data_IF_120251233098
#
_entry.id   IF_120251233098
#
_cell.length_a   1.000
_cell.length_b   1.000
_cell.length_c   1.000
_cell.angle_alpha   90.00
_cell.angle_beta   90.00
_cell.angle_gamma   90.00
#
_symmetry.space_group_name_H-M   'P 1'
#
loop_
_entity.id
_entity.type
_entity.pdbx_description
1 polymer ?
#
# COMPACT_ATOMS: atom_id res chain seq x y z
N UNK A 1 12.50 -10.19 20.69
CA UNK A 1 12.36 -11.80 21.46
C UNK A 1 12.32 -12.76 21.00
N UNK A 2 12.57 -14.02 21.86
CA UNK A 2 12.51 -14.73 21.39
C UNK A 2 11.19 -15.54 21.07
N UNK A 3 9.98 -14.47 21.70
CA UNK A 3 8.71 -14.80 21.10
C UNK A 3 8.14 -14.08 19.86
N UNK A 4 8.94 -13.21 19.30
CA UNK A 4 8.31 -12.69 18.08
C UNK A 4 8.86 -13.76 17.10
N UNK A 5 10.40 -14.13 17.52
CA UNK A 5 10.90 -14.88 16.19
C UNK A 5 9.90 -16.31 16.22
N UNK A 6 8.82 -17.14 17.15
CA UNK A 6 8.51 -18.03 17.85
C UNK A 6 7.12 -17.59 16.74
N UNK A 7 5.94 -16.93 16.86
CA UNK A 7 4.92 -16.31 16.59
C UNK A 7 5.39 -16.15 14.81
N UNK A 8 6.48 -15.46 14.47
CA UNK A 8 6.99 -15.40 12.68
C UNK A 8 7.24 -16.90 12.39
N UNK A 9 7.32 -17.66 13.30
CA UNK A 9 7.60 -19.31 12.36
C UNK A 9 6.35 -20.03 12.50
N UNK A 10 5.30 -19.45 13.76
CA UNK A 10 4.52 -20.36 13.11
C UNK A 10 3.78 -19.86 12.57
N UNK A 11 3.80 -18.30 12.10
CA UNK A 11 2.62 -17.77 11.06
C UNK A 11 3.58 -18.31 9.71
N UNK A 12 4.14 -18.48 9.50
CA UNK A 12 5.44 -19.02 8.17
C UNK A 12 5.13 -20.47 7.96
N UNK A 13 4.63 -21.15 8.99
CA UNK A 13 4.44 -22.84 8.26
C UNK A 13 2.80 -22.53 8.47
N UNK A 14 2.20 -21.67 9.02
CA UNK A 14 0.85 -21.89 8.83
C UNK A 14 0.77 -21.04 7.29
N UNK A 15 1.28 -20.20 6.91
CA UNK A 15 0.55 -19.28 5.48
C UNK A 15 1.45 -20.48 4.58
N UNK A 16 2.43 -21.28 4.72
CA UNK A 16 2.97 -21.90 4.11
C UNK A 16 2.08 -23.80 3.95
N UNK A 17 1.83 -24.19 5.23
CA UNK A 17 0.42 -25.18 4.96
C UNK A 17 -0.35 -24.56 3.81
N UNK A 18 -0.95 -23.48 3.77
CA UNK A 18 -2.27 -23.16 3.17
C UNK A 18 -1.59 -22.49 1.78
N UNK A 19 -0.36 -21.96 1.59
CA UNK A 19 -0.11 -21.99 0.16
C UNK A 19 0.36 -23.24 -0.81
N UNK A 20 0.67 -24.10 0.27
CA UNK A 20 0.74 -25.83 -0.67
C UNK A 20 -0.50 -26.84 -0.18
N UNK A 21 -1.50 -25.89 -0.15
CA UNK A 21 -2.59 -26.54 0.50
C UNK A 21 -3.82 -27.60 -1.31
N UNK A 22 -4.55 -27.90 -1.22
CA UNK A 22 -5.38 -28.48 -2.36
C UNK A 22 -5.69 -27.47 -2.77
N UNK A 23 -6.52 -26.65 -1.89
CA UNK A 23 -7.75 -25.69 -1.70
C UNK A 23 -6.89 -24.38 -3.14
N UNK A 24 -5.62 -23.82 -2.68
CA UNK A 24 -5.27 -22.70 -2.69
C UNK A 24 -4.40 -23.33 -4.02
N UNK A 25 -4.02 -24.28 -4.70
CA UNK A 25 -3.78 -25.08 -5.57
C UNK A 25 -5.06 -25.17 -6.58
N UNK A 26 -6.37 -25.57 -6.28
CA UNK A 26 -7.28 -25.32 -7.35
C UNK A 26 -8.01 -24.09 -7.42
N UNK A 27 -7.60 -23.15 -6.20
CA UNK A 27 -8.38 -21.54 -6.39
C UNK A 27 -6.90 -21.09 -7.49
N UNK A 28 -5.78 -21.15 -7.77
CA UNK A 28 -4.46 -20.75 -8.45
C UNK A 28 -5.65 -21.20 -10.32
N UNK A 29 -5.65 -22.33 -10.01
CA UNK A 29 -6.05 -23.22 -11.66
C UNK A 29 -7.08 -22.51 -11.79
N UNK A 30 -8.26 -22.02 -11.21
CA UNK A 30 -9.48 -21.57 -11.52
C UNK A 30 -9.11 -19.92 -11.62
N UNK A 31 -8.28 -19.29 -11.46
CA UNK A 31 -7.85 -17.76 -11.57
C UNK A 31 -7.08 -18.20 -13.26
N UNK A 32 -6.22 -18.99 -13.68
CA UNK A 32 -5.62 -18.86 -14.75
C UNK A 32 -6.72 -19.30 -15.66
N UNK A 33 -7.61 -20.62 -15.27
CA UNK A 33 -9.10 -20.53 -16.42
C UNK A 33 -9.56 -19.50 -17.23
N UNK A 34 -10.07 -18.86 -15.73
CA UNK A 34 -10.99 -17.47 -15.65
C UNK A 34 -9.83 -16.35 -16.23
N UNK A 35 -8.62 -16.34 -16.45
CA UNK A 35 -7.87 -15.28 -17.44
C UNK A 35 -7.41 -15.69 -18.71
N UNK A 36 -7.43 -16.82 -19.24
CA UNK A 36 -7.27 -17.57 -20.50
C UNK A 36 -8.91 -17.65 -21.16
N UNK A 37 -9.91 -17.92 -20.38
CA UNK A 37 -11.24 -17.96 -21.44
C UNK A 37 -11.55 -16.42 -20.84
N UNK A 38 -11.13 -15.13 -20.23
CA UNK A 38 -11.45 -14.16 -20.50
C UNK A 38 -11.99 -13.62 -21.71
N UNK A 39 -13.02 -13.01 -22.29
CA UNK A 39 -13.08 -12.31 -23.27
C UNK A 39 -12.38 -11.04 -24.02
N UNK A 40 -11.39 -11.40 -25.17
CA UNK A 40 -10.68 -9.97 -25.47
C UNK A 40 -11.40 -9.08 -25.77
N UNK A 41 -11.94 -8.19 -25.30
CA UNK A 41 -12.62 -7.22 -25.94
C UNK A 41 -11.60 -6.52 -26.48
N UNK A 42 -12.08 -5.90 -28.25
CA UNK A 42 -11.52 -5.38 -28.99
C UNK A 42 -10.83 -3.91 -28.92
N UNK A 43 -10.23 -3.17 -28.27
CA UNK A 43 -9.70 -1.39 -28.42
C UNK A 43 -8.56 -1.49 -28.12
N UNK A 44 -8.08 -0.34 -28.81
CA UNK A 44 -6.66 0.74 -29.18
C UNK A 44 -6.48 0.51 -27.52
N UNK A 45 -5.13 -0.41 -27.40
CA UNK A 45 -4.80 -0.67 -25.79
C UNK A 45 -4.43 0.95 -25.41
N UNK A 46 -3.68 2.11 -25.95
CA UNK A 46 -3.42 2.87 -25.40
C UNK A 46 -4.73 3.80 -24.72
N UNK A 47 -6.30 3.16 -25.27
CA UNK A 47 -7.27 3.91 -24.83
C UNK A 47 -7.80 3.49 -23.31
N UNK A 48 -7.42 1.64 -23.61
CA UNK A 48 -8.20 0.75 -22.12
C UNK A 48 -6.62 1.36 -21.29
N UNK A 49 -5.46 1.51 -21.27
CA UNK A 49 -4.96 1.92 -20.57
C UNK A 49 -4.89 3.16 -19.64
N UNK A 50 -5.57 4.39 -20.37
CA UNK A 50 -5.81 5.43 -20.35
C UNK A 50 -7.08 5.74 -19.39
N UNK A 51 -8.04 5.00 -20.00
CA UNK A 51 -9.47 4.59 -18.72
C UNK A 51 -8.86 3.93 -17.78
N UNK A 52 -8.26 2.80 -17.67
CA UNK A 52 -7.68 2.28 -16.41
C UNK A 52 -6.74 2.87 -15.18
N UNK A 53 -5.81 3.73 -16.10
CA UNK A 53 -5.26 4.82 -15.20
C UNK A 53 -6.15 5.93 -14.38
N UNK A 54 -7.06 6.23 -15.31
CA UNK A 54 -8.11 7.12 -14.86
C UNK A 54 -8.71 6.89 -13.81
N UNK A 55 -9.22 5.43 -13.79
CA UNK A 55 -10.35 4.76 -12.99
C UNK A 55 -9.22 5.18 -11.72
N UNK A 56 -8.33 4.52 -11.45
CA UNK A 56 -7.43 4.69 -10.49
C UNK A 56 -7.09 6.23 -9.88
N UNK A 57 -7.13 6.88 -11.00
CA UNK A 57 -6.51 8.43 -10.43
C UNK A 57 -8.27 9.08 -9.94
N UNK A 58 -9.03 9.13 -10.47
CA UNK A 58 -10.39 9.13 -9.53
C UNK A 58 -10.15 8.55 -8.19
N UNK A 59 -9.89 7.74 -7.97
CA UNK A 59 -10.14 6.83 -6.81
C UNK A 59 -9.30 7.48 -5.82
N UNK A 60 -7.75 8.00 -6.34
CA UNK A 60 -6.99 8.51 -5.41
C UNK A 60 -7.42 9.97 -5.04
N UNK A 61 -8.18 10.44 -5.74
CA UNK A 61 -8.24 12.09 -5.82
C UNK A 61 -9.55 11.96 -5.00
N UNK A 62 -10.78 11.28 -4.96
CA UNK A 62 -11.58 10.98 -3.78
C UNK A 62 -11.07 10.72 -2.43
N UNK A 63 -10.21 9.98 -2.18
CA UNK A 63 -9.89 9.08 -0.75
C UNK A 63 -8.70 10.12 -0.95
N UNK A 64 -8.18 11.18 -1.16
CA UNK A 64 -7.10 12.46 -0.61
C UNK A 64 -8.20 13.23 -0.68
N UNK A 65 -9.36 13.83 -0.49
CA UNK A 65 -9.74 14.52 -0.12
C UNK A 65 -10.00 14.63 1.23
N UNK A 66 -9.79 15.91 1.84
CA UNK A 66 -10.29 15.77 3.89
C UNK A 66 -8.93 15.21 4.39
N UNK A 67 -8.36 14.04 3.61
CA UNK A 67 -6.93 13.57 4.32
C UNK A 67 -6.50 14.97 5.76
N UNK A 68 -5.89 15.10 6.74
CA UNK A 68 -5.47 15.81 7.48
C UNK A 68 -3.95 15.04 7.62
N UNK A 69 -3.23 16.00 8.22
CA UNK A 69 -1.63 16.03 8.75
C UNK A 69 -1.08 14.76 9.84
N UNK A 70 -2.22 14.19 9.99
CA UNK A 70 -2.52 13.23 11.20
C UNK A 70 -2.97 11.67 10.47
N UNK A 71 -2.54 10.54 11.10
CA UNK A 71 -2.78 8.92 10.78
C UNK A 71 -3.97 8.39 10.92
N UNK A 72 -4.50 8.54 9.64
CA UNK A 72 -6.09 7.96 9.97
C UNK A 72 -6.79 7.04 9.05
N UNK A 73 -7.94 6.42 9.13
CA UNK A 73 -8.58 5.79 8.39
C UNK A 73 -8.38 6.39 7.22
N UNK A 74 -8.27 7.52 6.87
CA UNK A 74 -8.29 8.22 5.63
C UNK A 74 -7.84 8.31 5.02
N UNK A 75 -6.10 8.45 5.76
CA UNK A 75 -5.19 8.75 5.23
C UNK A 75 -4.67 6.73 4.79
N UNK A 76 -4.59 6.47 5.53
CA UNK A 76 -4.61 4.59 5.17
C UNK A 76 -5.21 4.36 3.75
N UNK A 77 -6.45 4.22 3.54
CA UNK A 77 -7.46 4.68 2.32
C UNK A 77 -6.37 5.34 0.78
N UNK A 78 -6.14 6.36 1.59
CA UNK A 78 -5.42 7.01 0.13
C UNK A 78 -3.94 6.24 0.39
N UNK A 79 -3.31 5.74 1.04
CA UNK A 79 -2.10 4.81 0.71
C UNK A 79 -2.53 3.56 -0.33
N UNK A 80 -3.94 2.83 0.20
CA UNK A 80 -3.99 1.97 -1.08
C UNK A 80 -4.37 1.98 -1.85
N UNK A 81 -4.87 3.25 -2.20
CA UNK A 81 -5.90 3.86 -3.35
C UNK A 81 -4.33 4.06 -4.81
N UNK A 82 -3.29 5.24 -3.62
CA UNK A 82 -2.02 5.04 -4.40
C UNK A 82 -1.05 4.08 -4.84
N UNK A 83 -0.76 2.62 -4.00
CA UNK A 83 -0.71 1.46 -4.12
C UNK A 83 -1.41 1.02 -5.33
N UNK A 84 -2.56 0.85 -5.44
CA UNK A 84 -3.34 0.35 -7.18
C UNK A 84 -2.68 1.15 -8.12
N UNK A 85 -2.84 2.44 -7.70
CA UNK A 85 -2.37 3.23 -9.04
C UNK A 85 -1.01 3.25 -9.49
N UNK A 86 0.01 3.16 -8.83
CA UNK A 86 1.12 2.54 -9.18
C UNK A 86 1.55 1.07 -9.85
N UNK A 87 0.69 0.44 -9.45
CA UNK A 87 0.57 -1.23 -10.15
C UNK A 87 0.42 -0.91 -11.28
N UNK A 88 -0.91 -0.21 -11.38
CA UNK A 88 -1.66 0.38 -12.78
C UNK A 88 -0.27 1.09 -13.66
N UNK A 89 0.35 2.08 -13.45
CA UNK A 89 0.91 2.74 -13.79
C UNK A 89 2.78 2.14 -14.80
N UNK A 90 2.83 1.06 -13.30
CA UNK A 90 3.87 0.01 -13.67
C UNK A 90 3.56 -0.63 -14.73
N UNK A 91 2.61 -1.24 -14.60
CA UNK A 91 2.11 -1.98 -15.19
C UNK A 91 2.04 -1.81 -16.95
N UNK A 92 1.40 -0.63 -17.01
CA UNK A 92 1.14 0.22 -18.09
C UNK A 92 2.31 1.51 -18.97
N UNK A 93 3.40 1.12 -18.04
CA UNK A 93 4.83 1.95 -17.93
C UNK A 93 5.49 1.70 -19.60
N UNK A 94 5.09 1.08 -20.50
CA UNK A 94 5.87 0.53 -21.59
C UNK A 94 4.83 0.99 -22.45
N UNK A 95 3.87 1.37 -22.60
CA UNK A 95 2.64 2.06 -23.20
C UNK A 95 3.30 3.31 -23.72
N UNK A 96 3.77 4.25 -22.67
CA UNK A 96 4.29 5.72 -22.68
C UNK A 96 5.65 5.81 -22.76
N UNK A 97 5.78 7.10 -22.94
CA UNK A 97 7.25 7.71 -23.67
C UNK A 97 7.60 7.52 -21.62
N UNK A 98 9.22 7.12 -21.68
CA UNK A 98 9.78 6.62 -20.72
C UNK A 98 9.86 7.77 -19.60
N UNK A 99 10.98 8.62 -20.20
CA UNK A 99 11.24 10.14 -19.06
C UNK A 99 10.04 10.78 -18.34
N UNK A 100 8.74 10.93 -19.12
CA UNK A 100 7.85 11.07 -18.60
C UNK A 100 7.12 10.57 -17.72
N UNK A 101 6.91 9.40 -17.59
CA UNK A 101 6.55 7.97 -17.22
C UNK A 101 6.83 7.55 -15.87
N UNK A 102 8.67 7.67 -16.06
CA UNK A 102 9.94 7.13 -14.70
C UNK A 102 9.67 8.37 -14.36
N UNK A 103 9.78 9.82 -13.97
CA UNK A 103 9.35 10.52 -13.32
C UNK A 103 8.16 10.46 -12.72
N UNK A 104 7.23 10.73 -12.92
CA UNK A 104 5.58 10.28 -12.42
C UNK A 104 5.58 9.14 -11.13
N UNK A 105 6.21 7.96 -11.67
CA UNK A 105 6.37 6.67 -10.69
C UNK A 105 7.53 6.98 -9.68
N UNK A 106 8.13 7.52 -10.00
CA UNK A 106 9.68 7.87 -8.80
C UNK A 106 8.49 8.67 -7.93
N UNK A 107 8.30 9.95 -8.26
CA UNK A 107 7.35 10.56 -7.40
C UNK A 107 6.67 10.20 -6.50
N UNK A 108 5.80 9.34 -7.33
CA UNK A 108 4.29 8.34 -6.57
C UNK A 108 4.98 7.06 -5.34
N UNK A 109 6.24 6.78 -5.79
CA UNK A 109 6.89 5.44 -5.03
C UNK A 109 7.44 6.54 -3.84
N UNK A 110 8.28 7.73 -3.93
CA UNK A 110 8.16 8.23 -2.95
C UNK A 110 7.68 9.20 -1.79
N UNK A 111 6.00 9.32 -2.51
CA UNK A 111 5.26 9.75 -1.60
C UNK A 111 4.61 8.14 -0.88
N UNK A 112 4.66 7.08 -1.52
CA UNK A 112 4.00 5.77 -0.81
C UNK A 112 5.09 5.30 0.58
N UNK A 113 6.30 5.97 0.35
CA UNK A 113 7.35 5.27 1.22
C UNK A 113 7.18 6.34 2.64
N UNK A 114 6.80 7.26 2.56
CA UNK A 114 6.63 8.58 3.39
C UNK A 114 5.17 8.10 3.94
N UNK A 115 4.21 8.06 3.28
CA UNK A 115 3.26 6.91 3.74
C UNK A 115 3.40 5.78 4.60
N UNK A 116 4.06 4.93 4.16
CA UNK A 116 4.56 3.81 4.91
C UNK A 116 5.60 4.31 6.30
N UNK A 117 6.32 5.02 6.09
CA UNK A 117 7.09 5.11 7.17
C UNK A 117 5.96 5.87 8.82
N UNK A 118 4.84 6.72 7.89
CA UNK A 118 3.96 7.02 8.83
C UNK A 118 2.74 5.65 9.56
N UNK A 119 2.65 4.71 8.16
CA UNK A 119 1.67 3.53 8.54
C UNK A 119 2.24 2.68 9.22
N UNK A 120 3.64 2.80 9.43
CA UNK A 120 4.47 1.22 10.87
C UNK A 120 4.71 1.66 11.46
N UNK A 121 4.32 3.07 12.04
CA UNK A 121 4.38 3.85 12.89
C UNK A 121 3.09 4.03 13.53
N UNK A 122 1.89 4.05 12.71
CA UNK A 122 0.62 3.36 13.25
C UNK A 122 0.21 2.41 13.67
N UNK A 123 0.59 1.68 12.91
CA UNK A 123 0.42 0.09 13.37
C UNK A 123 1.17 -0.90 14.73
N UNK A 124 2.00 -0.06 15.21
CA UNK A 124 3.07 -0.45 16.52
C UNK A 124 2.05 -0.30 18.03
N UNK A 125 0.87 0.32 17.84
CA UNK A 125 0.09 -0.21 19.05
C UNK A 125 -0.55 -1.68 19.56
N UNK A 126 -0.88 -2.10 17.73
CA UNK A 126 -1.40 -2.51 17.91
C UNK A 126 -0.78 -3.62 17.97
N UNK A 127 0.65 -3.49 17.30
CA UNK A 127 1.58 -5.01 17.25
C UNK A 127 2.04 -5.03 19.09
N UNK A 128 2.14 -4.42 19.81
CA UNK A 128 2.33 -4.35 21.09
C UNK A 128 1.09 -4.71 21.80
N UNK A 129 0.31 -4.16 21.54
CA UNK A 129 -0.79 -5.08 21.99
C UNK A 129 -0.78 -6.57 22.22
N UNK A 130 -0.30 -7.14 21.22
CA UNK A 130 0.04 -8.62 20.60
C UNK A 130 1.12 -9.15 21.81
N UNK A 131 1.49 -8.66 22.06
CA UNK A 131 3.21 -8.85 22.90
C UNK A 131 2.55 -9.52 23.87
N UNK A 132 1.46 -9.05 24.98
CA UNK A 132 0.46 -9.54 25.67
C UNK A 132 0.65 -8.67 26.91
N UNK A 133 0.49 -8.79 28.18
CA UNK A 133 0.16 -7.72 29.34
C UNK A 133 1.32 -7.73 30.74
N UNK A 134 1.75 -8.33 30.13
CA UNK A 134 2.71 -8.60 31.29
C UNK A 134 3.73 -7.40 31.88
N UNK A 135 4.10 -7.45 33.12
CA UNK A 135 4.08 -6.09 33.63
C UNK A 135 5.72 -5.46 33.39
N UNK A 136 6.41 -6.52 32.48
CA UNK A 136 7.99 -5.82 32.20
C UNK A 136 7.37 -5.59 30.65
N UNK A 137 6.77 -6.07 30.37
CA UNK A 137 6.11 -5.89 28.74
C UNK A 137 5.64 -4.88 28.61
N UNK A 138 5.26 -4.28 29.75
CA UNK A 138 4.06 -2.70 29.73
C UNK A 138 4.25 -1.55 29.64
N UNK A 139 5.97 -1.49 30.75
CA UNK A 139 6.59 -0.54 30.81
C UNK A 139 7.45 -0.20 29.30
N UNK A 140 7.81 -1.45 28.75
CA UNK A 140 8.73 -1.38 27.21
C UNK A 140 8.08 -1.09 26.54
N UNK A 141 6.27 -1.05 26.25
CA UNK A 141 5.18 -0.78 25.51
C UNK A 141 4.84 0.49 25.63
N UNK A 142 4.75 0.92 27.05
CA UNK A 142 4.75 2.58 27.41
C UNK A 142 6.06 3.42 26.45
N UNK A 143 7.02 2.97 26.77
CA UNK A 143 7.89 3.78 26.36
C UNK A 143 8.21 3.97 24.24
N UNK A 144 8.06 2.90 24.10
CA UNK A 144 7.70 2.52 22.32
C UNK A 144 6.80 3.36 22.27
N UNK A 145 5.83 3.28 22.32
CA UNK A 145 4.20 3.85 22.31
C UNK A 145 4.50 5.41 22.28
N UNK A 146 5.09 5.96 23.44
CA UNK A 146 5.40 7.51 23.80
C UNK A 146 6.66 7.86 22.75
N UNK A 147 7.32 7.04 21.86
CA UNK A 147 8.46 7.52 21.21
C UNK A 147 7.84 7.73 20.35
N UNK A 148 7.17 6.72 19.36
CA UNK A 148 6.22 6.91 18.55
C UNK A 148 5.11 7.53 18.14
N UNK A 149 4.35 8.12 19.07
CA UNK A 149 3.29 9.11 18.88
C UNK A 149 4.34 10.48 18.28
N UNK A 150 5.15 11.05 18.68
CA UNK A 150 5.63 12.01 18.56
C UNK A 150 6.00 12.24 16.81
N UNK A 151 7.02 11.05 16.47
CA UNK A 151 7.54 10.72 14.95
C UNK A 151 5.92 10.22 14.13
N UNK A 152 5.39 9.93 14.24
CA UNK A 152 3.99 9.80 13.75
C UNK A 152 3.50 10.87 13.09
N UNK A 153 3.26 11.76 14.24
CA UNK A 153 2.71 13.46 13.59
C UNK A 153 3.80 14.05 12.11
N UNK A 154 4.94 14.02 12.48
CA UNK A 154 6.34 14.52 12.06
C UNK A 154 5.91 13.50 10.96
N UNK A 155 6.16 12.18 10.65
CA UNK A 155 6.11 11.26 9.21
C UNK A 155 4.93 11.46 8.43
N UNK A 156 3.65 11.54 9.33
CA UNK A 156 2.55 12.20 8.55
C UNK A 156 2.29 13.07 8.03
N UNK A 157 2.40 14.43 8.61
CA UNK A 157 2.88 15.82 8.24
C UNK A 157 3.81 15.28 6.94
N UNK A 158 4.92 14.95 6.87
CA UNK A 158 6.03 15.01 5.84
C UNK A 158 4.94 14.01 4.35
N UNK A 159 4.69 13.46 4.83
CA UNK A 159 3.55 12.67 3.77
C UNK A 159 2.82 13.15 3.43
N UNK A 160 1.63 13.89 3.96
CA UNK A 160 0.86 15.04 3.37
C UNK A 160 1.36 16.13 2.89
N UNK A 161 2.65 16.87 3.03
CA UNK A 161 3.28 17.37 2.13
C UNK A 161 3.15 17.01 0.99
N UNK A 162 4.00 15.69 0.98
CA UNK A 162 4.36 15.19 -0.53
C UNK A 162 3.30 14.82 -0.95
N UNK A 163 1.97 14.38 -0.35
CA UNK A 163 0.89 13.91 -1.20
C UNK A 163 0.04 15.84 -1.85
N UNK A 164 0.45 16.62 -1.24
CA UNK A 164 -0.01 18.15 -1.67
C UNK A 164 0.90 18.17 -2.58
N UNK A 165 2.24 18.08 -3.25
CA UNK A 165 2.79 18.13 -4.04
C UNK A 165 2.74 17.50 -5.13
N UNK A 166 2.35 15.79 -5.08
CA UNK A 166 1.95 14.45 -6.26
C UNK A 166 0.78 14.81 -6.63
N UNK A 167 0.33 15.79 -5.91
CA UNK A 167 -1.46 15.92 -6.40
C UNK A 167 -1.17 17.08 -7.52
N UNK A 168 -0.32 17.78 -7.91
CA UNK A 168 -0.38 19.02 -8.81
C UNK A 168 0.47 18.63 -9.98
N UNK A 169 1.43 17.25 -9.86
CA UNK A 169 1.61 16.59 -11.17
C UNK A 169 0.73 16.16 -12.27
N UNK A 170 0.87 16.49 -12.89
CA UNK A 170 -0.03 16.74 -14.73
C UNK A 170 0.45 14.35 -14.76
N UNK A 171 -0.60 14.01 -14.81
CA UNK A 171 -0.84 11.80 -15.45
C UNK A 171 -0.22 12.17 -16.44
N UNK A 172 0.86 11.20 -16.03
CA UNK A 172 1.69 11.03 -17.60
C UNK A 172 1.21 10.41 -18.91
N UNK A 173 0.02 9.83 -18.70
CA UNK A 173 -0.83 8.89 -19.60
C UNK A 173 -1.92 10.15 -20.36
N UNK A 174 -1.99 11.58 -19.52
CA UNK A 174 -2.73 12.60 -20.19
C UNK A 174 -1.80 13.70 -21.15
#
# INVERSE_FOLDING_TARGET
>A
SAALRHARGEAWDDALSEVLSPDFSSFLNEVAAAAESAPVEGGKIGKVSAKALDAHWDKVKKRGKGVRKTYDHRTHKLRIALKKLRYAAEFFAPLYGEKKTARYIKQLKGLLDKLGEANDVHGIGDALARLGNAPELRYAAGVVAGWHGAREKALTKRAMNGWKDFRKLKPFWR
#
